data_IF_376019210214
#
_entry.id   IF_376019210214
#
_cell.length_a   1.000
_cell.length_b   1.000
_cell.length_c   1.000
_cell.angle_alpha   90.00
_cell.angle_beta   90.00
_cell.angle_gamma   90.00
#
_symmetry.space_group_name_H-M   'P 1'
#
loop_
_entity.id
_entity.type
_entity.pdbx_description
1 polymer ?
#
# COMPACT_ATOMS: atom_id res chain seq x y z
N UNK A 1 -13.92 -10.48 24.74
CA UNK A 1 -15.72 -10.93 23.60
C UNK A 1 -15.57 -9.65 22.39
N UNK A 2 -14.72 -9.13 22.04
CA UNK A 2 -14.58 -8.25 21.13
C UNK A 2 -14.03 -9.33 19.77
N UNK A 3 -12.90 -10.02 19.87
CA UNK A 3 -12.86 -10.95 19.18
C UNK A 3 -13.58 -11.70 18.09
N UNK A 4 -14.62 -12.00 19.49
CA UNK A 4 -15.97 -13.04 18.74
C UNK A 4 -17.12 -12.08 17.97
N UNK A 5 -16.93 -10.98 18.17
CA UNK A 5 -17.84 -9.87 17.58
C UNK A 5 -17.53 -9.91 16.00
N UNK A 6 -16.33 -9.76 15.35
CA UNK A 6 -15.42 -9.81 14.38
C UNK A 6 -15.66 -10.44 13.72
N UNK A 7 -15.28 -11.68 14.35
CA UNK A 7 -15.51 -13.15 13.29
C UNK A 7 -17.33 -13.23 13.20
N UNK A 8 -18.13 -12.88 14.13
CA UNK A 8 -19.58 -13.36 13.77
C UNK A 8 -19.56 -12.53 13.02
N UNK A 9 -19.24 -11.00 12.36
CA UNK A 9 -19.72 -9.78 11.48
C UNK A 9 -19.00 -10.65 9.83
N UNK A 10 -17.89 -11.32 10.08
CA UNK A 10 -17.44 -11.62 8.91
C UNK A 10 -17.90 -13.06 8.38
N UNK A 11 -18.68 -13.81 9.51
CA UNK A 11 -19.16 -15.20 9.05
C UNK A 11 -20.91 -14.71 8.60
N UNK A 12 -21.45 -13.64 9.04
CA UNK A 12 -23.02 -13.30 8.49
C UNK A 12 -22.75 -12.72 7.29
N UNK A 13 -21.21 -11.65 6.92
CA UNK A 13 -21.10 -11.30 5.04
C UNK A 13 -20.81 -12.78 4.40
N UNK A 14 -20.46 -13.33 4.75
CA UNK A 14 -19.80 -14.31 3.66
C UNK A 14 -21.74 -15.65 3.86
N UNK A 15 -22.62 -15.88 4.70
CA UNK A 15 -23.68 -15.84 4.97
C UNK A 15 -24.89 -15.10 4.49
N UNK A 16 -24.66 -14.54 4.25
CA UNK A 16 -25.59 -13.49 3.55
C UNK A 16 -25.20 -13.31 1.74
N UNK A 17 -24.05 -13.55 1.49
CA UNK A 17 -23.38 -14.01 -0.07
C UNK A 17 -23.97 -15.04 -0.30
N UNK A 18 -23.67 -16.17 0.46
CA UNK A 18 -24.22 -17.72 0.03
C UNK A 18 -25.84 -17.38 -0.40
N UNK A 19 -26.54 -17.12 0.55
CA UNK A 19 -28.61 -16.53 0.82
C UNK A 19 -28.97 -16.13 -0.32
N UNK A 20 -27.81 -14.46 -0.87
CA UNK A 20 -28.19 -13.66 -1.77
C UNK A 20 -27.61 -14.13 -3.57
N UNK A 21 -26.92 -14.78 -3.14
CA UNK A 21 -26.34 -15.40 -4.57
C UNK A 21 -27.34 -16.07 -5.81
N UNK A 22 -28.78 -16.82 -4.64
CA UNK A 22 -29.73 -16.75 -6.05
C UNK A 22 -30.32 -16.25 -6.76
N UNK A 23 -30.63 -15.02 -5.79
CA UNK A 23 -31.24 -13.77 -6.05
C UNK A 23 -30.59 -12.62 -7.01
N UNK A 24 -29.72 -12.37 -6.41
CA UNK A 24 -28.86 -11.52 -6.66
C UNK A 24 -27.38 -11.48 -6.74
N UNK A 25 -26.95 -11.93 -7.32
CA UNK A 25 -25.19 -11.95 -8.04
C UNK A 25 -24.30 -11.08 -7.49
N UNK A 26 -24.78 -10.16 -7.63
CA UNK A 26 -24.12 -8.79 -7.56
C UNK A 26 -23.99 -8.00 -6.08
N UNK A 27 -24.98 -8.46 -5.44
CA UNK A 27 -25.08 -8.59 -3.71
C UNK A 27 -24.43 -9.58 -3.41
N UNK A 28 -24.72 -10.74 -3.51
CA UNK A 28 -23.75 -11.53 -2.86
C UNK A 28 -22.41 -11.53 -3.14
N UNK A 29 -21.60 -11.34 -4.48
CA UNK A 29 -20.44 -10.54 -4.58
C UNK A 29 -19.75 -9.47 -3.59
N UNK A 30 -20.68 -8.61 -3.19
CA UNK A 30 -20.56 -7.32 -2.83
C UNK A 30 -20.35 -7.70 -0.91
N UNK A 31 -21.16 -8.62 -0.57
CA UNK A 31 -21.17 -9.12 0.52
C UNK A 31 -19.66 -10.38 0.82
N UNK A 32 -19.68 -11.05 -0.27
CA UNK A 32 -18.11 -11.81 0.12
C UNK A 32 -16.81 -10.78 -0.36
N UNK A 33 -17.31 -9.85 -1.04
CA UNK A 33 -15.88 -8.51 -0.73
C UNK A 33 -16.11 -8.17 0.27
N UNK A 34 -16.70 -7.49 1.02
CA UNK A 34 -16.70 -7.33 2.32
C UNK A 34 -16.24 -7.82 3.19
N UNK A 35 -16.76 -9.45 3.16
CA UNK A 35 -16.09 -10.32 4.06
C UNK A 35 -14.67 -10.46 3.68
N UNK A 36 -14.38 -10.75 2.87
CA UNK A 36 -12.79 -10.26 2.36
C UNK A 36 -11.97 -9.58 3.01
N UNK A 37 -12.12 -7.76 2.65
CA UNK A 37 -11.73 -7.03 3.32
C UNK A 37 -12.04 -6.84 4.88
N UNK A 38 -12.73 -7.47 5.50
CA UNK A 38 -13.16 -7.25 7.07
C UNK A 38 -12.03 -8.82 7.24
N UNK A 39 -11.75 -9.67 6.86
CA UNK A 39 -11.04 -10.64 7.11
C UNK A 39 -9.31 -9.53 6.80
N UNK A 40 -9.15 -9.20 5.49
CA UNK A 40 -8.09 -8.59 5.67
C UNK A 40 -7.64 -7.42 6.48
N UNK A 41 -8.30 -6.70 6.89
CA UNK A 41 -8.11 -5.43 7.67
C UNK A 41 -8.09 -6.42 8.99
N UNK A 42 -8.40 -7.04 9.66
CA UNK A 42 -8.41 -7.77 10.74
C UNK A 42 -6.71 -9.04 10.37
N UNK A 43 -6.92 -9.52 9.47
CA UNK A 43 -5.47 -9.94 9.20
C UNK A 43 -3.98 -9.18 9.46
N UNK A 44 -4.31 -7.86 8.82
CA UNK A 44 -3.87 -6.89 9.13
C UNK A 44 -3.27 -6.09 10.47
N UNK A 45 -4.24 -6.21 11.35
CA UNK A 45 -4.00 -5.76 12.83
C UNK A 45 -3.24 -6.36 13.24
N UNK A 46 -3.58 -8.32 13.52
CA UNK A 46 -3.30 -8.91 14.13
C UNK A 46 -1.16 -8.60 13.79
N UNK A 47 -1.36 -8.75 12.56
CA UNK A 47 0.06 -8.91 11.76
C UNK A 47 0.99 -7.23 12.29
N UNK A 48 0.40 -6.70 12.30
CA UNK A 48 0.63 -5.44 12.98
C UNK A 48 1.04 -5.33 14.63
N UNK A 49 0.52 -6.15 14.96
CA UNK A 49 0.71 -6.34 16.78
C UNK A 49 1.75 -7.29 16.91
N UNK A 50 2.11 -8.43 15.74
CA UNK A 50 3.24 -9.13 16.23
C UNK A 50 4.63 -8.55 15.63
N UNK A 51 4.36 -7.94 14.35
CA UNK A 51 5.72 -7.08 14.01
C UNK A 51 5.97 -5.83 14.94
N UNK A 52 7.00 -6.35 15.91
CA UNK A 52 7.47 -5.05 16.85
C UNK A 52 8.93 -5.41 16.93
N UNK A 53 9.21 -5.51 15.76
CA UNK A 53 10.95 -5.67 15.52
C UNK A 53 11.44 -4.23 14.43
N UNK A 54 12.31 -3.48 14.49
CA UNK A 54 12.46 -2.46 13.69
C UNK A 54 12.44 -2.67 12.35
N UNK A 55 13.39 -3.78 11.81
CA UNK A 55 13.17 -4.68 10.61
C UNK A 55 11.91 -5.02 10.50
N UNK A 56 11.17 -5.56 11.01
CA UNK A 56 9.43 -6.79 10.68
C UNK A 56 9.11 -5.04 10.68
N UNK A 57 8.90 -3.81 11.20
CA UNK A 57 8.21 -2.91 11.11
C UNK A 57 8.67 -1.76 9.89
N UNK A 58 10.25 -1.92 8.73
CA UNK A 58 10.40 -1.68 7.93
C UNK A 58 10.05 -2.06 7.10
N UNK A 59 10.15 -3.72 6.80
CA UNK A 59 9.35 -4.72 5.72
C UNK A 59 8.13 -4.80 5.52
N UNK A 60 7.19 -4.18 6.79
CA UNK A 60 5.94 -3.77 6.88
C UNK A 60 4.93 -3.30 6.04
N UNK A 61 5.91 -1.83 6.63
CA UNK A 61 5.64 -0.87 5.82
C UNK A 61 6.06 -0.71 4.25
N UNK A 62 6.79 -1.22 4.46
CA UNK A 62 7.25 -1.29 2.17
C UNK A 62 6.05 -2.30 2.00
N UNK A 63 6.12 -3.46 2.01
CA UNK A 63 5.50 -4.18 1.45
C UNK A 63 3.79 -4.82 1.43
N UNK A 64 3.64 -4.19 2.87
CA UNK A 64 2.02 -4.98 3.04
C UNK A 64 0.96 -3.63 2.64
N UNK A 65 1.25 -2.13 2.21
CA UNK A 65 0.79 -1.17 2.16
C UNK A 65 0.33 -1.54 0.23
N UNK A 66 1.26 -1.77 0.11
CA UNK A 66 1.33 -2.27 -1.95
C UNK A 66 0.27 -3.39 -2.06
N UNK A 67 0.66 -4.41 -1.44
CA UNK A 67 -0.57 -5.13 -1.51
C UNK A 67 -1.62 -5.26 -0.94
N UNK A 68 -1.95 -4.57 0.10
CA UNK A 68 -3.18 -3.78 0.61
C UNK A 68 -4.25 -2.83 -0.52
N UNK A 69 -3.36 -1.86 -0.83
CA UNK A 69 -3.91 -0.61 -1.99
C UNK A 69 -3.99 -1.94 -3.06
N UNK A 70 -3.43 -2.22 -3.46
CA UNK A 70 -3.85 -3.27 -4.88
C UNK A 70 -4.95 -4.08 -4.67
N UNK A 71 -5.35 -4.84 -3.65
CA UNK A 71 -6.09 -5.22 -3.19
C UNK A 71 -7.70 -5.00 -2.76
N UNK A 72 -7.38 -3.52 -2.55
CA UNK A 72 -8.49 -2.71 -2.49
C UNK A 72 -8.83 -2.02 -3.77
N UNK A 73 -7.85 -1.43 -4.29
CA UNK A 73 -8.18 -1.45 -6.09
C UNK A 73 -8.72 -2.56 -6.52
N UNK A 74 -8.08 -3.46 -7.14
CA UNK A 74 -9.26 -4.61 -7.69
C UNK A 74 -10.36 -4.92 -7.42
N UNK A 75 -11.03 -5.07 -6.02
CA UNK A 75 -12.41 -4.79 -5.53
C UNK A 75 -12.95 -4.08 -6.71
N UNK A 76 -12.62 -2.78 -5.96
CA UNK A 76 -13.32 -1.56 -5.98
C UNK A 76 -13.29 -1.22 -8.07
N UNK A 77 -12.63 -1.75 -8.40
CA UNK A 77 -12.25 -1.84 -10.00
C UNK A 77 -13.35 -2.74 -10.12
N UNK A 78 -13.56 -3.86 -9.71
CA UNK A 78 -14.24 -5.08 -10.33
C UNK A 78 -15.82 -4.11 -9.85
N UNK A 79 -15.95 -3.58 -8.90
CA UNK A 79 -17.19 -3.25 -8.45
C UNK A 79 -17.73 -2.28 -9.11
N UNK A 80 -17.12 -1.06 -9.65
CA UNK A 80 -16.80 0.44 -10.08
C UNK A 80 -16.44 0.57 -11.23
N UNK A 81 -16.46 -0.52 -11.98
CA UNK A 81 -15.72 -0.30 -13.30
C UNK A 81 -16.27 1.12 -13.99
N UNK A 82 -17.55 0.63 -14.03
CA UNK A 82 -18.07 1.88 -15.20
C UNK A 82 -18.17 3.06 -14.87
N UNK A 83 -17.94 3.29 -13.25
CA UNK A 83 -17.98 4.68 -12.49
C UNK A 83 -16.41 5.42 -12.37
N UNK A 84 -15.41 4.62 -12.48
CA UNK A 84 -14.16 5.14 -12.47
C UNK A 84 -13.59 5.64 -13.37
N UNK A 85 -13.94 5.46 -15.06
CA UNK A 85 -13.96 6.00 -15.76
C UNK A 85 -12.28 6.49 -16.08
N UNK A 86 -11.50 6.68 -15.76
CA UNK A 86 -10.19 7.37 -16.03
C UNK A 86 -8.75 6.38 -14.80
N UNK A 87 -7.69 6.51 -15.67
CA UNK A 87 -6.99 5.92 -14.80
C UNK A 87 -6.52 7.16 -13.63
N UNK A 88 -6.67 8.06 -13.99
CA UNK A 88 -6.36 9.51 -12.74
C UNK A 88 -6.99 8.69 -11.43
N UNK A 89 -8.27 8.38 -11.68
CA UNK A 89 -9.40 8.17 -10.79
C UNK A 89 -8.68 6.95 -9.61
N UNK A 90 -8.15 6.13 -10.60
CA UNK A 90 -7.82 4.72 -9.98
C UNK A 90 -6.52 4.97 -9.43
N UNK A 91 -5.57 5.67 -10.03
CA UNK A 91 -4.14 6.26 -9.42
C UNK A 91 -4.79 7.40 -7.86
N UNK A 92 -5.52 7.79 -7.57
CA UNK A 92 -5.84 8.47 -6.86
C UNK A 92 -6.27 7.52 -5.73
N UNK A 93 -6.84 6.42 -5.81
CA UNK A 93 -7.61 5.45 -5.12
C UNK A 93 -6.05 4.70 -4.30
N UNK A 94 -5.22 4.26 -5.45
CA UNK A 94 -4.26 3.65 -4.85
C UNK A 94 -3.50 4.17 -3.96
N UNK A 95 -3.17 5.67 -4.20
CA UNK A 95 -2.51 6.69 -3.03
C UNK A 95 -3.32 6.49 -2.02
N UNK A 96 -4.66 6.63 -1.89
CA UNK A 96 -5.08 7.20 -0.69
C UNK A 96 -5.47 5.77 0.10
N UNK A 97 -5.83 4.36 -0.48
CA UNK A 97 -5.56 3.19 0.63
C UNK A 97 -3.70 2.68 1.18
N UNK A 98 -3.32 3.42 -0.37
CA UNK A 98 -1.79 3.15 0.23
C UNK A 98 -1.72 4.27 1.35
N UNK A 99 -1.73 5.64 1.39
CA UNK A 99 -1.44 6.26 2.79
C UNK A 99 -2.02 5.54 3.99
N UNK A 100 -3.30 5.58 4.05
CA UNK A 100 -4.36 5.22 4.86
C UNK A 100 -4.07 3.95 5.81
N UNK A 101 -3.62 2.53 5.21
CA UNK A 101 -2.96 1.41 5.34
C UNK A 101 -1.62 2.02 6.38
N UNK A 102 -0.93 3.13 5.35
CA UNK A 102 0.12 3.47 6.45
C UNK A 102 -0.12 4.24 7.87
N UNK A 103 -0.80 5.10 7.49
CA UNK A 103 -1.09 5.63 8.66
C UNK A 103 -1.50 4.72 10.21
N UNK A 104 -2.48 3.89 9.89
CA UNK A 104 -3.08 2.76 10.63
C UNK A 104 -2.21 2.21 10.96
N UNK A 105 -1.24 1.77 10.59
CA UNK A 105 0.05 0.90 10.85
C UNK A 105 1.09 1.47 11.92
N UNK A 106 1.04 3.17 11.33
CA UNK A 106 1.83 3.60 12.74
C UNK A 106 1.07 4.35 14.03
N UNK A 107 -0.33 3.88 13.76
CA UNK A 107 -0.97 4.53 15.53
C UNK A 107 -0.76 2.95 15.92
N UNK A 108 -0.46 2.03 15.20
CA UNK A 108 -0.27 0.83 16.08
C UNK A 108 1.08 0.47 16.83
N UNK A 109 2.10 0.68 16.28
CA UNK A 109 3.33 0.72 16.60
C UNK A 109 4.05 1.27 17.49
N UNK A 110 5.13 0.55 17.87
CA UNK A 110 5.58 0.88 19.25
C UNK A 110 6.16 2.55 18.86
N UNK A 111 5.96 3.81 19.87
CA UNK A 111 6.70 5.06 18.59
C UNK A 111 8.17 5.13 18.72
N UNK A 112 8.80 4.71 19.71
CA UNK A 112 10.46 4.30 20.03
C UNK A 112 11.08 3.84 18.86
N UNK A 113 10.24 2.81 18.00
CA UNK A 113 11.11 1.47 17.08
C UNK A 113 10.61 2.50 15.57
N UNK A 114 9.41 3.17 15.91
CA UNK A 114 8.60 3.57 14.75
C UNK A 114 9.89 4.78 14.47
N UNK A 115 9.98 5.73 15.05
CA UNK A 115 10.66 6.83 15.16
C UNK A 115 12.11 6.39 14.04
N UNK A 116 12.47 5.03 14.71
CA UNK A 116 14.07 4.49 14.00
C UNK A 116 13.44 4.08 12.46
N UNK A 117 12.54 3.00 12.63
CA UNK A 117 11.64 2.69 10.98
C UNK A 117 11.84 3.71 10.18
N UNK A 118 11.13 5.01 10.57
CA UNK A 118 10.61 6.02 9.59
C UNK A 118 11.58 6.64 8.99
N UNK A 119 12.40 6.82 10.36
CA UNK A 119 14.23 7.21 9.25
C UNK A 119 15.15 6.26 8.29
N UNK A 120 14.91 5.28 8.21
CA UNK A 120 15.49 4.22 7.80
C UNK A 120 14.51 4.21 6.21
N UNK A 121 13.84 4.41 6.69
CA UNK A 121 12.66 4.49 5.11
C UNK A 121 12.63 5.51 4.79
N UNK A 122 12.45 6.82 4.94
CA UNK A 122 13.10 7.89 4.39
C UNK A 122 14.21 7.59 3.52
N UNK A 123 15.67 7.43 4.65
CA UNK A 123 16.70 7.47 3.68
C UNK A 123 16.95 6.39 2.64
N UNK A 124 16.13 5.18 2.50
CA UNK A 124 16.22 4.48 1.03
C UNK A 124 15.16 4.86 0.10
N UNK A 125 14.00 5.76 0.47
CA UNK A 125 13.57 6.69 -0.58
C UNK A 125 14.36 7.58 -0.84
N UNK A 126 14.93 8.76 -0.26
CA UNK A 126 16.25 9.69 -0.61
C UNK A 126 16.73 9.59 -1.25
N UNK A 127 17.23 8.17 -1.00
CA UNK A 127 18.60 7.23 -1.68
C UNK A 127 18.26 6.80 -3.47
N UNK A 128 17.16 6.42 -3.58
CA UNK A 128 16.31 5.66 -4.38
C UNK A 128 15.89 7.05 -5.24
N UNK A 129 15.46 8.30 -4.79
CA UNK A 129 15.28 9.54 -5.55
C UNK A 129 16.48 10.03 -6.26
N UNK A 130 17.18 10.13 -5.41
CA UNK A 130 18.91 10.42 -5.60
C UNK A 130 19.23 10.01 -7.12
N UNK A 131 19.44 8.34 -6.92
CA UNK A 131 19.24 7.87 -7.98
C UNK A 131 19.00 8.57 -9.36
N UNK A 132 17.22 8.06 -9.41
CA UNK A 132 16.43 8.49 -10.12
C UNK A 132 16.77 9.49 -10.56
N UNK A 133 17.49 10.83 -9.83
CA UNK A 133 17.57 12.18 -10.30
C UNK A 133 18.58 11.96 -11.21
N UNK A 134 19.74 11.53 -10.70
CA UNK A 134 21.15 11.56 -11.45
C UNK A 134 20.71 10.99 -12.67
N UNK A 135 19.92 9.58 -12.89
CA UNK A 135 19.59 8.82 -14.31
C UNK A 135 19.05 9.75 -15.00
N UNK A 136 18.10 10.86 -14.59
CA UNK A 136 17.66 11.69 -15.58
C UNK A 136 18.20 12.58 -16.10
N UNK A 137 19.37 13.42 -15.40
CA UNK A 137 20.53 13.97 -15.64
C UNK A 137 21.64 13.42 -16.67
N UNK A 138 21.57 11.63 -16.57
CA UNK A 138 22.64 11.32 -17.53
C UNK A 138 21.99 9.84 -17.50
N UNK A 139 21.28 9.56 -18.31
CA UNK A 139 20.89 8.39 -19.04
C UNK A 139 21.93 7.13 -18.90
N UNK A 140 23.20 7.19 -19.27
CA UNK A 140 24.48 6.04 -19.10
C UNK A 140 24.49 5.84 -17.74
N UNK A 141 24.45 6.40 -17.26
CA UNK A 141 24.40 5.98 -15.59
C UNK A 141 23.42 4.88 -15.47
N UNK A 142 22.51 5.08 -15.44
CA UNK A 142 20.95 4.28 -15.63
C UNK A 142 21.73 3.04 -16.45
N UNK A 143 22.31 3.18 -17.24
CA UNK A 143 23.14 1.90 -18.09
C UNK A 143 24.27 0.80 -17.13
N UNK A 144 24.59 2.16 -16.43
CA UNK A 144 25.71 1.17 -15.20
C UNK A 144 25.29 1.03 -14.43
N UNK A 145 23.99 0.84 -13.75
CA UNK A 145 23.84 0.76 -12.52
C UNK A 145 22.39 -0.14 -12.99
N UNK A 146 21.90 -0.73 -13.94
CA UNK A 146 20.89 -1.44 -14.37
C UNK A 146 21.84 -2.44 -15.47
N UNK A 147 21.21 -3.79 -15.26
CA UNK A 147 21.83 -4.77 -15.50
C UNK A 147 21.70 -5.12 -17.05
N UNK A 148 22.65 -5.65 -18.01
CA UNK A 148 22.08 -5.29 -19.51
C UNK A 148 21.04 -5.79 -19.51
N UNK A 149 21.11 -7.28 -18.81
CA UNK A 149 19.48 -8.10 -19.51
C UNK A 149 18.25 -7.86 -18.94
N UNK A 150 18.29 -6.76 -17.87
CA UNK A 150 17.36 -6.16 -17.24
C UNK A 150 16.70 -4.98 -18.35
N UNK A 151 17.47 -4.37 -19.03
CA UNK A 151 17.56 -3.41 -20.43
C UNK A 151 17.29 -4.15 -21.47
N UNK A 152 17.87 -5.54 -22.00
CA UNK A 152 17.34 -6.15 -22.84
C UNK A 152 15.85 -6.29 -22.99
N UNK A 153 15.20 -6.68 -21.76
CA UNK A 153 13.85 -7.17 -21.14
C UNK A 153 13.02 -6.16 -21.62
N UNK A 154 13.11 -5.13 -21.43
CA UNK A 154 12.51 -3.49 -21.39
C UNK A 154 12.32 -2.86 -22.68
N UNK A 155 13.20 -3.05 -23.51
CA UNK A 155 13.42 -3.22 -24.99
C UNK A 155 12.52 -3.73 -25.67
N UNK A 156 12.51 -5.34 -25.37
CA UNK A 156 11.80 -6.41 -26.04
C UNK A 156 9.89 -6.12 -25.28
N UNK A 157 9.68 -5.35 -24.53
CA UNK A 157 8.73 -4.92 -24.22
C UNK A 157 8.03 -3.52 -25.16
N UNK A 158 8.72 -3.32 -25.91
CA UNK A 158 8.50 -1.60 -26.47
C UNK A 158 8.29 -0.90 -25.53
N UNK A 159 8.26 -1.03 -24.09
CA UNK A 159 8.25 0.24 -22.81
C UNK A 159 9.66 1.27 -23.29
N UNK A 160 9.22 2.14 -23.55
CA UNK A 160 10.30 3.46 -23.52
C UNK A 160 10.64 3.37 -22.11
N UNK A 161 12.46 3.87 -22.12
CA UNK A 161 12.80 3.93 -20.59
C UNK A 161 12.39 5.13 -19.57
N UNK A 162 12.21 6.06 -20.64
CA UNK A 162 11.38 7.83 -19.65
C UNK A 162 9.75 7.31 -19.41
N UNK A 163 8.80 6.16 -19.72
CA UNK A 163 7.26 5.68 -19.40
C UNK A 163 8.14 5.03 -18.15
N UNK A 164 8.66 4.17 -18.40
CA UNK A 164 9.36 3.37 -16.57
C UNK A 164 9.41 4.74 -15.46
N UNK A 165 10.44 5.21 -16.03
CA UNK A 165 10.87 6.26 -15.04
C UNK A 165 9.66 6.71 -14.67
N UNK A 166 8.86 7.49 -15.17
CA UNK A 166 7.95 8.31 -15.38
C UNK A 166 6.73 6.85 -14.15
N UNK A 167 6.33 5.86 -14.57
CA UNK A 167 5.52 4.94 -13.23
C UNK A 167 6.08 4.76 -12.54
N UNK A 168 7.91 4.66 -12.63
CA UNK A 168 8.58 4.56 -11.00
C UNK A 168 8.29 5.55 -10.34
N UNK A 169 8.40 7.19 -10.62
CA UNK A 169 7.85 8.09 -9.55
C UNK A 169 6.49 7.94 -9.42
N UNK A 170 6.09 7.91 -10.35
CA UNK A 170 4.52 8.24 -9.73
C UNK A 170 3.58 7.16 -9.09
N UNK A 171 4.08 5.84 -9.25
CA UNK A 171 3.29 4.64 -8.73
C UNK A 171 4.29 4.05 -7.51
N UNK A 172 5.69 4.45 -7.81
CA UNK A 172 6.46 3.61 -6.47
C UNK A 172 6.96 5.27 -5.24
N UNK A 173 7.32 5.78 -6.07
CA UNK A 173 8.00 7.46 -5.58
C UNK A 173 7.09 8.08 -4.84
N UNK A 174 5.77 8.79 -5.41
CA UNK A 174 4.70 9.38 -4.96
C UNK A 174 4.07 9.06 -3.64
N UNK A 175 3.87 7.80 -3.77
CA UNK A 175 2.96 7.08 -2.68
C UNK A 175 3.80 7.39 -1.11
N UNK A 176 5.09 6.72 -1.49
CA UNK A 176 5.93 6.55 -0.06
C UNK A 176 6.92 8.02 0.35
N UNK A 177 6.70 9.05 -0.91
CA UNK A 177 7.08 9.98 -0.27
C UNK A 177 6.34 10.43 0.46
N UNK A 178 4.77 10.81 0.07
CA UNK A 178 3.71 10.96 1.14
C UNK A 178 3.43 10.54 2.76
N UNK A 179 3.83 9.45 2.16
CA UNK A 179 3.75 8.22 3.64
C UNK A 179 4.98 8.97 4.48
N UNK A 180 5.97 9.40 4.12
CA UNK A 180 6.95 9.70 4.65
C UNK A 180 6.60 10.92 5.41
N UNK A 181 5.98 12.19 4.78
CA UNK A 181 5.46 12.89 5.22
C UNK A 181 4.08 13.02 6.40
N UNK A 182 3.44 12.09 5.80
CA UNK A 182 2.17 11.99 7.11
C UNK A 182 3.08 11.18 8.27
N UNK A 183 4.41 10.42 8.38
CA UNK A 183 4.96 9.12 9.45
C UNK A 183 4.99 10.57 10.47
N UNK A 184 6.14 11.45 9.56
CA UNK A 184 5.88 12.81 10.70
C UNK A 184 5.24 13.35 11.14
N UNK A 185 3.96 13.37 10.87
CA UNK A 185 2.89 14.32 11.20
C UNK A 185 2.41 13.28 12.47
N UNK A 186 2.47 12.13 12.32
CA UNK A 186 1.83 10.43 12.93
C UNK A 186 2.36 11.06 14.37
N UNK A 187 4.12 10.95 14.23
CA UNK A 187 5.10 11.03 15.28
C UNK A 187 5.03 11.91 15.92
N UNK A 188 4.85 12.99 15.87
CA UNK A 188 4.81 14.10 16.08
C UNK A 188 3.92 14.70 17.33
N UNK A 189 2.17 14.50 16.60
CA UNK A 189 1.11 14.05 17.39
C UNK A 189 0.99 13.18 18.39
N UNK A 190 2.09 11.92 18.71
CA UNK A 190 1.67 10.64 19.40
C UNK A 190 2.73 11.25 20.67
N UNK A 191 3.69 11.70 19.79
CA UNK A 191 4.43 12.23 20.73
C UNK A 191 3.86 13.90 21.86
N UNK A 192 3.15 14.75 21.11
CA UNK A 192 1.92 15.79 22.07
C UNK A 192 1.28 14.36 23.02
N UNK A 193 0.61 13.94 22.38
CA UNK A 193 -0.25 12.87 23.16
C UNK A 193 0.64 12.22 24.71
N UNK A 194 1.46 12.15 24.28
CA UNK A 194 2.39 11.66 25.32
C UNK A 194 2.63 10.07 25.44
N UNK A 195 2.54 9.91 24.20
CA UNK A 195 2.26 8.27 23.95
C UNK A 195 4.09 7.65 23.86
N UNK A 196 4.54 6.67 25.01
CA UNK A 196 6.32 6.50 24.85
C UNK A 196 6.26 5.57 23.72
#
# INVERSE_FOLDING_TARGET
MERNKIYAVILLSFVIAILSYSYTPTISFAFMCIGILLLYVKRMKDSILRTNTIFGQVVWLIVFPIFFAGLTLGIVEFMFVEMLGSDTTLNLFMIFFFVSSWGMAMYCFELRKLKVTVQIINTIFISGLSLTFLSYYKLDVLKEVLTPDIIAEFISYNVEVDAFIDIMIKTITLPFVLAGMWSNVVVAYREYRGDK
#
